data_IF_117966307938
#
_entry.id   IF_117966307938
#
_cell.length_a   1.000
_cell.length_b   1.000
_cell.length_c   1.000
_cell.angle_alpha   90.00
_cell.angle_beta   90.00
_cell.angle_gamma   90.00
#
_symmetry.space_group_name_H-M   'P 1'
#
loop_
_entity.id
_entity.type
_entity.pdbx_description
1 polymer ?
#
# COMPACT_ATOMS: atom_id res chain seq x y z
N UNK A 1 15.59 25.20 -11.56
CA UNK A 1 14.94 26.87 -11.38
C UNK A 1 13.59 27.17 -11.62
N UNK A 2 12.55 28.06 -10.87
CA UNK A 2 11.88 28.44 -10.64
C UNK A 2 10.05 27.65 -10.57
N UNK A 3 10.70 26.76 -9.90
CA UNK A 3 9.35 25.62 -9.22
C UNK A 3 9.32 25.69 -7.80
N UNK A 4 7.68 26.32 -7.91
CA UNK A 4 7.49 26.41 -6.20
C UNK A 4 6.49 24.82 -5.99
N UNK A 5 6.50 23.32 -6.86
CA UNK A 5 6.13 22.66 -6.66
C UNK A 5 6.89 21.53 -7.16
N UNK A 6 6.93 20.53 -6.93
CA UNK A 6 7.10 18.53 -7.06
C UNK A 6 6.02 17.64 -7.19
N UNK A 7 5.34 17.15 -8.03
CA UNK A 7 4.85 16.32 -7.86
C UNK A 7 5.31 14.90 -8.60
N UNK A 8 5.63 13.97 -7.51
CA UNK A 8 6.76 12.55 -7.84
C UNK A 8 5.20 11.49 -7.37
N UNK A 9 6.24 10.22 -8.00
CA UNK A 9 5.83 9.06 -8.25
C UNK A 9 6.67 8.11 -7.10
N UNK A 10 6.46 6.96 -6.76
CA UNK A 10 7.13 5.80 -6.15
C UNK A 10 8.55 5.95 -6.47
N UNK A 11 8.75 5.45 -7.51
CA UNK A 11 10.28 5.85 -8.47
C UNK A 11 11.14 6.71 -8.28
N UNK A 12 10.76 8.35 -7.46
CA UNK A 12 11.71 8.79 -7.07
C UNK A 12 11.84 9.50 -5.50
N UNK A 13 13.19 8.71 -5.48
CA UNK A 13 13.43 8.65 -3.89
C UNK A 13 13.89 10.37 -3.76
N UNK A 14 13.35 11.03 -2.39
CA UNK A 14 14.07 12.66 -2.06
C UNK A 14 13.95 12.14 -0.44
N UNK A 15 15.57 12.16 -0.50
CA UNK A 15 16.66 12.46 0.68
C UNK A 15 17.92 13.25 0.55
N UNK A 16 18.78 13.34 1.43
CA UNK A 16 19.80 13.55 1.66
C UNK A 16 20.55 13.58 0.36
N UNK A 17 20.71 12.07 0.18
CA UNK A 17 21.80 11.52 -0.44
C UNK A 17 21.38 11.61 -1.84
N UNK A 18 20.46 11.66 -2.59
CA UNK A 18 19.53 11.54 -3.91
C UNK A 18 19.56 12.78 -4.11
N UNK A 19 18.67 13.73 -3.71
CA UNK A 19 19.26 15.31 -3.85
C UNK A 19 19.33 15.97 -2.46
N UNK A 20 20.72 16.50 -2.78
CA UNK A 20 21.85 17.00 -2.01
C UNK A 20 21.39 18.32 -0.86
N UNK A 21 20.82 19.04 -2.38
CA UNK A 21 20.01 20.63 -2.47
C UNK A 21 18.80 20.50 -2.96
N UNK A 22 17.88 21.11 -1.98
CA UNK A 22 16.63 21.44 -2.80
C UNK A 22 16.21 22.98 -3.10
N UNK A 23 15.61 23.72 -3.90
CA UNK A 23 15.41 24.57 -4.94
C UNK A 23 14.73 25.76 -3.83
N UNK A 24 15.37 26.63 -3.58
CA UNK A 24 15.00 27.89 -2.57
C UNK A 24 13.83 28.23 -2.92
N UNK A 25 12.81 28.17 -3.78
CA UNK A 25 11.89 28.10 -4.19
C UNK A 25 10.70 27.62 -3.91
N UNK A 26 11.48 26.18 -3.97
CA UNK A 26 10.30 25.19 -3.35
C UNK A 26 9.88 24.92 -2.41
N UNK A 27 8.12 24.83 -2.54
CA UNK A 27 7.39 24.81 -0.96
C UNK A 27 6.71 23.58 -0.58
N UNK A 28 6.47 23.14 -1.70
CA UNK A 28 5.84 21.67 -1.84
C UNK A 28 6.18 20.40 -2.13
N UNK A 29 6.11 19.39 -2.46
CA UNK A 29 6.15 18.53 -2.95
C UNK A 29 5.13 17.42 -2.44
N UNK A 30 4.45 16.92 -3.35
CA UNK A 30 3.54 15.71 -3.49
C UNK A 30 3.88 14.42 -4.08
N UNK A 31 3.67 13.27 -3.14
CA UNK A 31 3.80 12.06 -3.90
C UNK A 31 2.25 11.40 -4.55
N UNK A 32 2.07 11.03 -5.93
CA UNK A 32 0.92 10.49 -6.25
C UNK A 32 1.00 8.86 -5.51
N UNK A 33 1.22 8.47 -4.62
CA UNK A 33 1.19 7.40 -4.23
C UNK A 33 0.13 7.01 -3.12
N UNK A 34 0.21 6.03 -2.44
CA UNK A 34 -0.19 5.75 -1.30
C UNK A 34 0.62 5.78 -0.06
N UNK A 35 2.35 4.69 -0.48
CA UNK A 35 3.16 4.90 0.42
C UNK A 35 3.79 6.10 0.43
N UNK A 36 4.66 6.25 1.41
CA UNK A 36 5.32 7.40 1.30
C UNK A 36 7.22 6.93 1.68
N UNK A 37 7.18 5.87 1.41
CA UNK A 37 9.01 5.31 1.84
C UNK A 37 9.99 5.89 1.26
N UNK A 38 9.54 5.72 -0.24
CA UNK A 38 10.54 7.09 -1.05
C UNK A 38 11.11 8.41 -0.67
N UNK A 39 10.02 8.87 0.35
CA UNK A 39 10.40 10.29 1.03
C UNK A 39 11.03 10.18 2.29
N UNK A 40 12.01 11.35 2.49
CA UNK A 40 12.43 11.73 3.71
C UNK A 40 11.94 13.12 4.30
N UNK A 41 10.96 12.58 5.17
CA UNK A 41 10.04 14.15 5.95
C UNK A 41 10.89 14.88 6.56
N UNK A 42 11.88 14.01 6.99
CA UNK A 42 12.21 14.84 8.24
C UNK A 42 13.36 15.98 7.52
N UNK A 43 14.10 15.71 6.41
CA UNK A 43 14.98 16.52 5.56
C UNK A 43 13.93 17.47 4.93
N UNK A 44 12.89 17.08 4.19
CA UNK A 44 11.79 17.83 3.74
C UNK A 44 11.09 18.75 4.77
N UNK A 45 10.96 18.58 6.24
CA UNK A 45 10.90 19.41 7.29
C UNK A 45 11.70 20.48 8.06
N UNK A 46 12.80 20.12 7.69
CA UNK A 46 13.98 20.93 8.34
C UNK A 46 14.38 22.03 6.67
N UNK A 47 14.27 21.86 5.61
CA UNK A 47 14.23 22.45 4.80
C UNK A 47 12.79 23.03 4.44
N UNK A 48 11.80 23.25 5.49
CA UNK A 48 10.30 23.95 5.36
C UNK A 48 9.28 23.73 4.00
N UNK A 49 10.01 22.71 3.83
CA UNK A 49 9.30 22.02 2.85
C UNK A 49 8.01 20.95 2.48
N UNK A 50 6.42 21.55 2.60
CA UNK A 50 5.44 21.08 2.93
C UNK A 50 5.08 19.91 1.99
N UNK A 51 4.97 18.60 2.61
CA UNK A 51 4.79 17.54 1.82
C UNK A 51 3.20 16.53 2.08
N UNK A 52 2.89 16.22 1.29
CA UNK A 52 1.70 14.79 0.84
C UNK A 52 1.58 14.67 0.17
N UNK A 53 0.58 13.30 0.11
CA UNK A 53 0.43 12.42 -0.30
C UNK A 53 -0.90 11.80 -0.61
N UNK A 54 -1.08 10.36 -1.12
CA UNK A 54 -2.55 9.95 -1.72
C UNK A 54 -2.95 9.07 -0.64
N UNK A 55 -3.22 9.10 0.41
CA UNK A 55 -3.21 7.91 1.38
C UNK A 55 -4.47 7.16 0.79
N UNK A 56 -4.48 5.62 0.55
CA UNK A 56 -5.63 4.93 0.52
C UNK A 56 -6.04 4.42 -1.15
N UNK A 57 -5.25 5.66 -2.16
CA UNK A 57 -5.70 5.67 -3.39
C UNK A 57 -5.73 4.57 -4.05
N UNK A 58 -4.80 3.70 -3.80
CA UNK A 58 -4.44 2.43 -4.38
C UNK A 58 -5.71 1.11 -3.65
N UNK A 59 -6.13 1.32 -2.36
CA UNK A 59 -6.51 0.43 -1.12
C UNK A 59 -7.21 -0.66 -2.46
N UNK A 60 -8.67 -0.01 -3.14
CA UNK A 60 -9.41 -0.68 -3.72
C UNK A 60 -8.89 -2.13 -4.52
N UNK A 61 -7.98 -1.68 -5.45
CA UNK A 61 -6.86 -2.15 -6.26
C UNK A 61 -5.73 -3.51 -5.31
N UNK A 62 -5.51 -3.29 -4.66
CA UNK A 62 -5.19 -4.06 -3.73
C UNK A 62 -5.92 -4.96 -2.68
N UNK A 63 -6.92 -4.63 -2.59
CA UNK A 63 -8.22 -5.61 -2.03
C UNK A 63 -9.06 -6.03 -2.98
N UNK A 64 -9.08 -5.52 -4.77
CA UNK A 64 -9.23 -6.38 -5.48
C UNK A 64 -8.23 -7.92 -5.53
N UNK A 65 -6.93 -7.65 -6.05
CA UNK A 65 -6.03 -8.29 -5.92
C UNK A 65 -6.04 -9.50 -5.12
N UNK A 66 -6.14 -9.14 -3.52
CA UNK A 66 -6.26 -10.22 -2.61
C UNK A 66 -7.15 -11.06 -2.75
N UNK A 67 -8.74 -10.56 -2.50
CA UNK A 67 -9.88 -10.84 -2.93
C UNK A 67 -9.69 -12.25 -4.32
N UNK A 68 -9.53 -11.87 -5.32
CA UNK A 68 -8.97 -12.48 -6.63
C UNK A 68 -8.43 -13.45 -6.54
N UNK A 69 -6.98 -13.53 -5.75
CA UNK A 69 -5.81 -14.56 -5.15
C UNK A 69 -6.46 -15.34 -4.25
N UNK A 70 -7.17 -15.14 -2.84
CA UNK A 70 -8.23 -16.24 -2.65
C UNK A 70 -8.58 -16.85 -3.39
N UNK A 71 -9.84 -16.20 -4.09
CA UNK A 71 -10.82 -17.16 -5.09
C UNK A 71 -9.79 -18.17 -5.90
N UNK A 72 -9.07 -17.68 -6.32
CA UNK A 72 -8.11 -18.27 -7.19
C UNK A 72 -7.39 -19.50 -6.05
N UNK A 73 -6.91 -19.19 -5.17
CA UNK A 73 -6.51 -20.41 -4.34
C UNK A 73 -7.56 -21.62 -3.92
N UNK A 74 -8.54 -20.80 -3.69
CA UNK A 74 -10.14 -21.56 -3.17
C UNK A 74 -10.26 -22.62 -4.03
N UNK A 75 -10.54 -21.90 -5.29
CA UNK A 75 -10.29 -22.83 -7.20
C UNK A 75 -9.38 -23.69 -7.34
N UNK A 76 -8.14 -23.61 -6.92
CA UNK A 76 -7.04 -24.64 -7.24
C UNK A 76 -7.23 -25.65 -6.09
N UNK A 77 -7.83 -25.64 -4.63
CA UNK A 77 -7.77 -26.72 -3.91
C UNK A 77 -9.20 -27.03 -3.63
N UNK A 78 -9.96 -26.96 -4.78
CA UNK A 78 -11.70 -27.46 -4.80
C UNK A 78 -12.42 -26.77 -3.99
N UNK A 79 -12.42 -25.81 -3.19
CA UNK A 79 -12.66 -25.28 -1.90
C UNK A 79 -13.61 -23.94 -2.05
N UNK A 80 -14.40 -23.11 -1.44
CA UNK A 80 -15.14 -22.16 -1.22
C UNK A 80 -14.97 -21.33 -0.72
N UNK A 81 -14.42 -20.22 -0.38
CA UNK A 81 -14.10 -18.77 0.62
C UNK A 81 -14.92 -18.76 1.33
N UNK A 82 -16.28 -19.17 1.38
CA UNK A 82 -16.87 -18.91 2.20
C UNK A 82 -16.91 -20.09 3.75
N UNK A 83 -16.52 -20.70 3.20
CA UNK A 83 -15.60 -22.18 4.55
C UNK A 83 -14.83 -22.00 5.14
N UNK A 84 -14.06 -20.44 4.96
CA UNK A 84 -12.47 -20.21 5.49
C UNK A 84 -12.70 -18.86 6.50
N UNK A 85 -12.53 -18.73 7.44
CA UNK A 85 -12.41 -17.39 8.18
C UNK A 85 -10.66 -17.12 7.65
N UNK A 86 -11.06 -15.55 7.37
CA UNK A 86 -10.25 -14.59 7.30
C UNK A 86 -9.54 -13.48 8.44
N UNK A 87 -8.57 -13.88 8.48
CA UNK A 87 -8.06 -13.11 9.99
C UNK A 87 -7.45 -11.55 8.89
N UNK A 88 -7.56 -10.29 9.07
CA UNK A 88 -7.18 -9.00 8.27
C UNK A 88 -6.29 -8.41 9.15
N UNK A 89 -4.96 -8.41 8.95
CA UNK A 89 -4.13 -7.88 9.88
C UNK A 89 -3.69 -6.31 9.18
N UNK A 90 -4.11 -5.22 10.31
CA UNK A 90 -3.92 -3.70 9.46
C UNK A 90 -5.33 -3.49 8.77
N UNK A 91 -6.27 -2.79 9.70
CA UNK A 91 -7.63 -2.42 9.13
C UNK A 91 -7.61 -0.54 8.97
N UNK A 92 -6.60 -0.61 7.85
CA UNK A 92 -6.55 0.97 7.45
C UNK A 92 -7.12 0.83 6.33
N UNK A 93 -6.99 1.80 5.14
CA UNK A 93 -7.79 2.38 3.80
C UNK A 93 -7.84 0.74 3.22
N UNK A 94 -6.52 -0.39 3.33
CA UNK A 94 -6.91 -1.33 2.39
C UNK A 94 -7.66 -2.52 3.01
N UNK A 95 -7.41 -2.80 4.36
CA UNK A 95 -7.66 -3.74 5.19
C UNK A 95 -9.37 -3.83 5.33
N UNK A 96 -9.91 -2.37 5.25
CA UNK A 96 -11.79 -1.91 5.43
C UNK A 96 -12.36 -2.21 4.01
N UNK A 97 -11.13 -1.94 2.72
CA UNK A 97 -11.82 -2.28 1.53
C UNK A 97 -12.03 -3.48 1.51
N UNK A 98 -10.76 -4.77 1.88
CA UNK A 98 -10.90 -5.80 1.73
C UNK A 98 -12.24 -6.24 2.79
N UNK A 99 -12.62 -5.73 4.19
CA UNK A 99 -13.35 -6.33 5.12
C UNK A 99 -14.48 -5.90 4.27
N UNK A 100 -14.95 -5.33 3.78
CA UNK A 100 -16.14 -4.96 2.86
C UNK A 100 -16.99 -5.81 1.75
N UNK A 101 -15.83 -6.54 0.87
CA UNK A 101 -15.90 -7.08 -0.40
C UNK A 101 -15.78 -8.49 0.42
N UNK A 102 -15.46 -8.83 1.49
CA UNK A 102 -15.72 -10.35 2.15
C UNK A 102 -16.68 -10.34 2.52
N UNK A 103 -17.05 -9.36 3.37
CA UNK A 103 -19.21 -9.14 3.82
C UNK A 103 -19.68 -9.04 2.87
N UNK A 104 -19.62 -8.40 1.40
CA UNK A 104 -20.89 -8.54 0.69
C UNK A 104 -20.91 -9.91 -0.16
N UNK A 105 -19.81 -10.66 0.19
CA UNK A 105 -19.64 -12.42 -0.09
C UNK A 105 -19.95 -13.25 0.55
N UNK A 106 -20.20 -12.69 1.85
CA UNK A 106 -20.63 -13.83 2.97
C UNK A 106 -19.50 -14.22 3.57
N UNK A 107 -18.27 -14.11 3.54
CA UNK A 107 -16.67 -14.37 3.79
C UNK A 107 -17.08 -13.73 5.39
N UNK A 108 -16.65 -14.62 6.09
CA UNK A 108 -16.36 -14.55 7.70
C UNK A 108 -15.04 -14.27 7.72
N UNK A 109 -14.75 -13.06 8.37
CA UNK A 109 -13.62 -12.64 9.03
C UNK A 109 -13.37 -11.68 10.63
N UNK A 110 -12.03 -11.73 10.67
CA UNK A 110 -11.41 -10.58 12.05
C UNK A 110 -10.77 -10.24 11.78
N UNK A 111 -10.31 -8.52 12.21
CA UNK A 111 -10.20 -7.83 11.82
C UNK A 111 -9.06 -7.48 12.82
N UNK A 112 -7.73 -7.08 12.91
CA UNK A 112 -6.73 -7.03 14.00
C UNK A 112 -6.28 -5.39 13.80
N UNK A 113 -6.65 -4.54 14.50
CA UNK A 113 -5.54 -3.29 14.62
C UNK A 113 -5.63 -2.61 15.92
N UNK A 114 -4.92 -2.69 16.29
CA UNK A 114 -5.08 -2.08 18.22
C UNK A 114 -4.78 -0.77 18.24
N UNK A 115 -3.90 -0.43 17.46
CA UNK A 115 -3.39 1.21 17.22
C UNK A 115 -5.41 1.83 16.62
N UNK A 116 -5.61 1.34 15.78
CA UNK A 116 -6.77 2.17 15.15
C UNK A 116 -8.03 1.59 16.17
N UNK A 117 -8.27 0.63 17.29
CA UNK A 117 -9.30 0.71 17.84
C UNK A 117 -8.90 1.80 19.53
N UNK A 118 -7.36 1.93 19.60
CA UNK A 118 -7.24 3.39 20.75
C UNK A 118 -7.81 4.81 19.89
N UNK A 119 -7.69 4.71 18.64
CA UNK A 119 -8.10 5.86 17.84
C UNK A 119 -9.93 5.97 17.62
N UNK A 120 -10.18 5.32 17.02
CA UNK A 120 -11.83 4.92 16.67
C UNK A 120 -12.47 4.35 17.99
N UNK A 121 -13.05 5.05 18.62
CA UNK A 121 -14.28 4.56 19.39
C UNK A 121 -15.09 3.29 18.49
N UNK A 122 -15.32 3.71 17.24
CA UNK A 122 -16.53 2.70 16.66
C UNK A 122 -15.52 1.30 15.83
N UNK A 123 -14.70 1.30 16.19
CA UNK A 123 -14.10 -0.04 15.47
C UNK A 123 -13.13 -0.42 17.31
N UNK A 124 -13.28 -2.38 16.77
CA UNK A 124 -13.22 -3.29 17.98
C UNK A 124 -12.04 -3.96 17.23
N UNK A 125 -10.86 -4.14 17.92
CA UNK A 125 -10.07 -4.90 17.26
C UNK A 125 -10.24 -6.60 18.21
N UNK A 126 -9.98 -7.58 17.25
CA UNK A 126 -9.60 -8.93 17.63
C UNK A 126 -8.48 -9.04 18.42
N UNK A 127 -8.65 -10.05 19.46
CA UNK A 127 -7.40 -10.36 20.06
C UNK A 127 -6.43 -11.52 19.04
N UNK A 128 -5.08 -11.19 19.40
CA UNK A 128 -3.99 -11.55 18.50
C UNK A 128 -4.36 -13.12 18.29
N UNK A 129 -5.02 -13.79 19.55
CA UNK A 129 -5.30 -15.72 19.40
C UNK A 129 -6.24 -15.70 18.73
N UNK A 130 -7.27 -15.18 18.11
CA UNK A 130 -8.39 -14.99 17.16
C UNK A 130 -7.97 -15.21 15.62
N UNK A 131 -6.55 -14.58 15.75
CA UNK A 131 -5.92 -14.46 14.70
C UNK A 131 -5.46 -16.14 14.20
N UNK A 132 -4.98 -16.91 15.42
CA UNK A 132 -5.01 -18.57 15.05
C UNK A 132 -5.52 -19.61 15.03
N UNK A 133 -6.92 -19.01 15.04
CA UNK A 133 -8.14 -19.72 14.93
C UNK A 133 -8.59 -19.22 13.04
N UNK A 134 -7.43 -18.42 12.27
CA UNK A 134 -8.03 -18.13 10.96
C UNK A 134 -7.56 -19.31 10.23
N UNK A 135 -7.91 -19.35 8.72
CA UNK A 135 -7.59 -20.14 8.18
C UNK A 135 -6.71 -19.75 6.88
N UNK A 136 -7.40 -18.06 6.60
CA UNK A 136 -6.14 -17.28 5.67
C UNK A 136 -5.93 -15.75 6.48
N UNK A 137 -4.62 -15.80 6.21
CA UNK A 137 -4.22 -14.47 7.06
C UNK A 137 -4.06 -13.39 5.83
N UNK A 138 -3.89 -12.40 5.92
CA UNK A 138 -4.40 -11.11 4.71
C UNK A 138 -3.82 -9.94 5.59
N UNK A 139 -2.08 -9.61 5.38
CA UNK A 139 -1.35 -8.67 6.00
C UNK A 139 -1.93 -7.14 5.41
N UNK A 140 -1.70 -5.88 6.11
CA UNK A 140 -2.64 -4.70 5.60
C UNK A 140 -2.03 -3.71 6.26
N UNK A 141 -0.76 -3.62 6.74
CA UNK A 141 0.20 -3.21 7.52
C UNK A 141 1.02 -2.17 6.71
N UNK A 142 1.49 -0.83 7.09
CA UNK A 142 2.69 -0.19 7.12
C UNK A 142 4.07 -0.97 7.75
N UNK A 143 5.28 -0.37 6.86
CA UNK A 143 6.44 -0.90 7.70
C UNK A 143 6.73 0.13 9.08
N UNK A 144 6.94 -0.16 10.06
CA UNK A 144 7.12 0.30 11.00
C UNK A 144 8.35 -0.43 11.69
N UNK A 145 9.78 -0.08 11.77
CA UNK A 145 10.78 -0.79 12.94
C UNK A 145 10.99 -0.81 13.83
N UNK A 146 10.50 0.57 14.84
CA UNK A 146 10.54 0.51 16.57
C UNK A 146 9.50 1.40 16.47
N UNK A 147 9.03 0.84 18.13
CA UNK A 147 8.17 2.23 18.70
C UNK A 147 6.92 1.10 19.36
N UNK A 148 5.77 1.52 19.45
CA UNK A 148 5.28 0.83 20.82
C UNK A 148 4.33 -0.26 19.40
N UNK A 149 4.21 -0.32 18.03
CA UNK A 149 3.22 -1.19 17.28
C UNK A 149 4.52 -1.39 16.43
N UNK A 150 5.07 -2.36 16.85
CA UNK A 150 6.60 -2.19 15.36
C UNK A 150 5.64 -3.17 14.10
N UNK A 151 5.82 -3.71 13.18
CA UNK A 151 5.39 -4.42 12.47
C UNK A 151 6.25 -5.09 11.48
N UNK A 152 7.76 -4.60 11.53
CA UNK A 152 8.61 -5.89 10.83
C UNK A 152 8.98 -6.64 11.77
N UNK A 153 9.01 -7.63 10.63
CA UNK A 153 9.14 -9.32 11.05
C UNK A 153 7.50 -9.56 12.47
N UNK A 154 6.31 -8.98 11.53
CA UNK A 154 5.06 -9.12 12.69
C UNK A 154 4.73 -10.87 12.85
N UNK A 155 5.54 -11.21 11.66
CA UNK A 155 5.33 -12.58 11.73
C UNK A 155 7.05 -13.44 11.49
N UNK A 156 7.48 -13.86 12.25
CA UNK A 156 6.99 -14.40 13.19
C UNK A 156 7.21 -14.11 14.98
N UNK A 157 7.25 -12.76 15.09
CA UNK A 157 7.74 -12.36 16.65
C UNK A 157 6.55 -11.83 17.03
N UNK A 158 5.27 -11.47 17.01
CA UNK A 158 4.13 -11.13 17.00
C UNK A 158 3.34 -11.97 16.82
N UNK A 159 3.20 -12.66 16.05
CA UNK A 159 2.13 -13.82 15.06
C UNK A 159 2.65 -14.91 14.73
N UNK A 160 2.93 -16.19 15.58
CA UNK A 160 3.21 -17.07 15.25
C UNK A 160 2.39 -18.06 13.88
N UNK A 161 2.82 -18.77 13.38
CA UNK A 161 2.09 -19.76 12.12
C UNK A 161 1.43 -20.85 12.86
N UNK A 162 -0.18 -20.78 12.76
CA UNK A 162 -0.79 -22.38 13.51
C UNK A 162 -1.39 -23.08 12.78
N UNK A 163 -1.57 -24.08 13.31
CA UNK A 163 -2.09 -25.19 12.53
C UNK A 163 -3.31 -25.49 11.71
N UNK A 164 -4.13 -24.21 12.11
CA UNK A 164 -5.48 -24.24 11.21
C UNK A 164 -4.71 -22.71 10.32
N UNK A 165 -3.58 -21.85 9.98
CA UNK A 165 -3.48 -21.65 8.98
C UNK A 165 -3.47 -22.79 7.54
N UNK A 166 -4.04 -21.94 6.22
CA UNK A 166 -4.03 -22.75 4.94
C UNK A 166 -3.17 -21.80 3.99
N UNK A 167 -3.35 -20.41 4.01
CA UNK A 167 -3.15 -19.15 3.19
C UNK A 167 -2.56 -17.78 4.18
N UNK A 168 -1.71 -17.68 3.34
CA UNK A 168 -0.88 -16.27 3.85
C UNK A 168 -0.57 -15.48 2.99
N UNK A 169 -1.23 -14.31 2.97
CA UNK A 169 -1.43 -13.38 1.98
C UNK A 169 -0.40 -12.18 3.09
N UNK A 170 1.00 -11.16 1.73
CA UNK A 170 1.40 -10.18 1.62
C UNK A 170 1.41 -9.61 0.78
N UNK A 171 0.33 -8.08 0.58
CA UNK A 171 0.39 -7.80 -0.41
C UNK A 171 0.74 -6.02 0.25
N UNK A 172 1.35 -5.56 1.59
CA UNK A 172 1.34 -4.70 1.88
C UNK A 172 3.07 -4.11 1.67
N UNK A 173 3.92 -4.98 2.64
CA UNK A 173 5.25 -4.29 2.69
C UNK A 173 6.19 -5.61 2.47
N UNK A 174 7.04 -5.88 2.21
CA UNK A 174 8.15 -6.32 2.63
C UNK A 174 8.62 -6.34 3.77
N UNK A 175 9.11 -7.50 4.45
CA UNK A 175 9.58 -7.39 5.76
C UNK A 175 8.87 -7.64 7.21
N UNK A 176 7.06 -7.56 6.35
CA UNK A 176 6.09 -7.32 6.99
C UNK A 176 6.51 -9.07 8.29
N UNK A 177 6.12 -9.92 6.77
CA UNK A 177 6.84 -11.66 7.40
C UNK A 177 8.49 -12.01 7.23
N UNK A 178 8.61 -12.38 7.98
CA UNK A 178 10.10 -12.83 7.90
C UNK A 178 10.22 -13.89 6.60
N UNK A 179 10.78 -13.88 5.85
CA UNK A 179 10.86 -14.58 4.79
C UNK A 179 11.76 -15.88 4.61
N UNK A 180 12.77 -15.84 5.59
CA UNK A 180 13.24 -17.39 5.94
C UNK A 180 12.28 -17.76 6.77
N UNK A 181 11.32 -17.30 7.29
CA UNK A 181 10.35 -18.22 8.23
C UNK A 181 9.24 -18.74 7.44
N UNK A 182 8.74 -18.05 6.94
CA UNK A 182 8.28 -19.25 5.92
C UNK A 182 9.05 -20.58 5.19
N UNK A 183 10.04 -19.88 4.69
CA UNK A 183 10.88 -21.31 3.82
C UNK A 183 11.09 -22.31 5.21
N UNK A 184 11.65 -21.59 5.94
CA UNK A 184 11.57 -23.14 7.31
C UNK A 184 10.26 -23.96 7.36
N UNK A 185 9.47 -22.81 7.51
CA UNK A 185 8.21 -23.29 8.25
C UNK A 185 7.86 -24.57 6.95
N UNK A 186 7.77 -24.15 5.40
CA UNK A 186 7.30 -25.13 5.00
C UNK A 186 8.57 -26.35 5.06
N UNK A 187 9.62 -26.24 4.92
CA UNK A 187 10.64 -27.51 5.10
C UNK A 187 9.82 -28.48 6.51
N UNK A 188 9.64 -27.65 7.24
CA UNK A 188 9.54 -28.53 8.83
C UNK A 188 8.07 -29.63 8.19
N UNK A 189 7.05 -28.47 7.91
CA UNK A 189 5.83 -29.54 7.39
C UNK A 189 5.97 -30.45 6.14
N UNK A 190 6.97 -30.14 5.26
CA UNK A 190 7.09 -31.20 4.41
C UNK A 190 6.60 -32.91 4.51
N UNK A 191 7.08 -33.21 5.91
CA UNK A 191 6.66 -34.26 6.40
C UNK A 191 4.80 -34.58 6.82
N UNK A 192 4.59 -33.69 6.89
CA UNK A 192 2.95 -33.65 7.67
C UNK A 192 1.81 -33.52 6.56
N UNK A 193 1.88 -33.38 5.12
CA UNK A 193 1.38 -32.76 3.95
C UNK A 193 0.36 -32.03 4.63
N UNK A 194 0.90 -31.07 5.28
CA UNK A 194 -0.02 -29.59 5.61
C UNK A 194 0.84 -28.13 5.26
N UNK A 195 0.84 -28.64 4.27
CA UNK A 195 1.86 -27.20 3.10
C UNK A 195 1.07 -26.06 3.16
N UNK A 196 1.02 -25.09 3.61
CA UNK A 196 0.78 -23.34 3.88
C UNK A 196 0.93 -22.74 2.36
N UNK A 197 0.08 -22.45 1.74
CA UNK A 197 0.43 -21.64 0.25
C UNK A 197 0.60 -20.10 1.27
N UNK A 198 0.96 -19.86 0.20
CA UNK A 198 2.10 -18.64 0.63
C UNK A 198 1.53 -17.31 -0.83
N UNK A 199 0.43 -16.19 -1.24
CA UNK A 199 0.71 -15.28 -1.65
C UNK A 199 1.45 -13.79 -1.52
N UNK A 200 2.28 -13.43 -2.09
CA UNK A 200 3.09 -12.65 -1.96
C UNK A 200 3.64 -11.34 -3.38
N UNK A 201 3.17 -10.40 -2.77
CA UNK A 201 3.26 -9.19 -4.34
C UNK A 201 4.40 -8.18 -3.80
N UNK A 202 5.04 -8.28 -2.56
CA UNK A 202 5.65 -7.87 -2.06
C UNK A 202 6.58 -8.49 -1.39
N UNK A 203 8.66 -8.11 -1.22
CA UNK A 203 9.32 -8.49 -1.28
C UNK A 203 10.30 -8.22 -0.04
N UNK A 204 11.22 -8.66 1.12
CA UNK A 204 12.17 -8.07 1.54
C UNK A 204 13.57 -7.54 0.92
N UNK A 205 13.75 -8.14 -0.11
CA UNK A 205 14.71 -7.82 -0.86
C UNK A 205 14.29 -7.73 -2.27
N UNK A 206 13.54 -6.29 -2.29
CA UNK A 206 13.27 -5.54 -3.65
C UNK A 206 14.25 -4.76 -4.31
N UNK A 207 14.24 -4.94 -5.52
CA UNK A 207 13.30 -5.54 -6.61
C UNK A 207 14.34 -7.24 -6.86
N UNK A 208 14.66 -7.38 -6.47
CA UNK A 208 15.16 -9.03 -6.67
C UNK A 208 14.96 -9.95 -5.50
N UNK A 209 13.86 -10.46 -5.59
CA UNK A 209 13.23 -11.42 -4.47
C UNK A 209 14.12 -12.57 -4.05
N UNK A 210 13.99 -13.39 -3.09
CA UNK A 210 14.51 -15.22 -2.94
C UNK A 210 14.16 -15.91 -3.93
N UNK A 211 14.77 -16.54 -5.06
CA UNK A 211 14.41 -17.09 -5.94
C UNK A 211 13.46 -18.79 -5.61
N UNK A 212 13.77 -18.92 -4.39
CA UNK A 212 13.39 -20.23 -3.85
C UNK A 212 11.53 -19.61 -3.05
N UNK A 213 11.54 -18.63 -2.47
CA UNK A 213 10.60 -18.34 -2.19
C UNK A 213 9.36 -17.73 -2.98
N UNK A 214 9.82 -17.42 -4.00
CA UNK A 214 9.16 -16.80 -5.42
C UNK A 214 8.69 -18.43 -5.91
N UNK A 215 10.04 -19.45 -6.17
CA UNK A 215 9.31 -20.80 -6.76
C UNK A 215 8.21 -21.74 -5.93
N UNK A 216 8.19 -21.37 -4.18
CA UNK A 216 7.26 -21.82 -3.35
C UNK A 216 5.88 -21.01 -3.43
N UNK A 217 5.78 -19.81 -3.41
CA UNK A 217 4.60 -18.93 -3.30
C UNK A 217 3.39 -19.73 -4.41
N UNK A 218 2.71 -19.72 -3.68
CA UNK A 218 1.19 -19.81 -4.91
C UNK A 218 0.81 -18.84 -6.03
N UNK A 219 1.25 -17.63 -5.25
CA UNK A 219 1.49 -16.62 -6.15
C UNK A 219 2.26 -15.50 -5.84
N UNK A 220 3.01 -15.13 -6.90
CA UNK A 220 4.23 -14.46 -6.91
C UNK A 220 3.89 -12.87 -7.59
N UNK A 221 4.36 -11.88 -7.24
CA UNK A 221 4.47 -10.71 -8.06
C UNK A 221 4.70 -10.04 -7.67
N UNK A 222 5.65 -8.68 -8.69
CA UNK A 222 6.68 -8.18 -8.27
C UNK A 222 5.68 -6.64 -8.32
N UNK A 223 5.13 -6.63 -6.81
CA UNK A 223 4.85 -5.09 -6.17
C UNK A 223 3.76 -4.90 -7.19
N UNK A 224 2.59 -5.25 -7.71
CA UNK A 224 2.03 -4.84 -8.62
C UNK A 224 0.38 -4.73 -7.81
N UNK A 225 -0.14 -5.42 -6.89
CA UNK A 225 -1.50 -5.25 -6.21
C UNK A 225 -1.73 -4.04 -6.29
N UNK A 226 -1.44 -2.91 -5.90
CA UNK A 226 -1.97 -1.41 -6.13
C UNK A 226 -1.99 -1.15 -7.30
N UNK A 227 -1.58 -1.39 -9.06
CA UNK A 227 -1.64 -1.00 -10.16
C UNK A 227 -2.71 -1.18 -10.52
N UNK A 228 -3.38 -0.17 -10.73
CA UNK A 228 -4.69 -0.21 -11.19
C UNK A 228 -4.91 1.02 -12.07
N UNK A 229 -5.64 1.65 -13.18
CA UNK A 229 -5.74 2.74 -13.75
C UNK A 229 -6.57 3.53 -13.25
N UNK A 230 -7.51 3.21 -12.39
CA UNK A 230 -8.16 3.72 -11.30
C UNK A 230 -6.86 4.58 -10.23
N UNK A 231 -6.71 3.57 -9.07
CA UNK A 231 -5.69 4.26 -8.16
C UNK A 231 -4.81 4.94 -8.81
N UNK A 232 -3.91 4.87 -10.25
CA UNK A 232 -3.09 6.09 -10.77
C UNK A 232 -3.82 7.38 -10.83
N UNK A 233 -4.81 7.59 -10.67
CA UNK A 233 -6.34 8.38 -11.17
C UNK A 233 -6.14 8.89 -10.08
N UNK A 234 -6.93 8.18 -9.31
CA UNK A 234 -6.99 8.69 -7.98
C UNK A 234 -5.70 9.10 -7.12
N UNK A 235 -4.53 8.61 -7.20
CA UNK A 235 -2.94 9.19 -6.52
C UNK A 235 -3.10 10.34 -7.24
N UNK A 236 -3.18 10.69 -8.92
CA UNK A 236 -3.12 12.26 -9.05
C UNK A 236 -3.75 13.13 -8.99
N UNK A 237 -4.98 12.75 -8.58
CA UNK A 237 -6.21 13.75 -7.94
C UNK A 237 -6.16 14.17 -6.71
N UNK A 238 -5.91 13.03 -6.03
CA UNK A 238 -5.94 13.15 -4.83
C UNK A 238 -4.37 14.30 -4.35
N UNK A 239 -3.19 13.97 -4.33
CA UNK A 239 -2.21 14.60 -4.64
C UNK A 239 -2.25 16.26 -5.38
N UNK A 240 -3.04 16.30 -6.50
CA UNK A 240 -3.18 17.87 -6.73
C UNK A 240 -4.80 18.63 -5.90
N UNK A 241 -5.27 17.70 -5.35
CA UNK A 241 -6.24 18.71 -4.46
C UNK A 241 -5.36 19.19 -3.07
N UNK A 242 -4.42 18.54 -2.84
CA UNK A 242 -3.31 19.19 -1.74
C UNK A 242 -2.54 19.74 -2.06
N UNK A 243 -1.89 20.00 -3.01
CA UNK A 243 -1.69 21.12 -3.72
C UNK A 243 -1.84 22.43 -4.37
N UNK A 244 -3.36 21.99 -4.38
CA UNK A 244 -4.26 23.65 -4.81
C UNK A 244 -4.75 24.19 -3.46
N UNK A 245 -5.09 23.03 -1.93
CA UNK A 245 -5.49 23.38 -1.21
C UNK A 245 -3.86 24.30 -0.35
N UNK A 246 -2.99 23.85 -0.53
CA UNK A 246 -1.83 24.32 0.20
C UNK A 246 -1.77 26.06 -0.43
N UNK A 247 -1.75 26.23 -2.13
CA UNK A 247 -1.38 27.63 -2.79
C UNK A 247 -2.49 28.22 -2.68
N UNK A 248 -3.81 28.06 -2.58
CA UNK A 248 -5.14 28.32 -2.74
C UNK A 248 -6.30 28.17 -1.84
N UNK A 249 -6.70 28.85 -1.01
CA UNK A 249 -8.16 28.11 -0.40
C UNK A 249 -9.18 27.92 -1.17
N UNK A 250 -9.56 28.58 -2.26
CA UNK A 250 -10.80 28.51 -2.90
C UNK A 250 -11.04 27.96 -4.39
N UNK A 251 -9.77 26.55 -4.37
CA UNK A 251 -9.96 25.67 -5.34
C UNK A 251 -11.35 24.42 -4.41
N UNK A 252 -12.65 24.50 -5.45
CA UNK A 252 -13.56 23.52 -4.88
C UNK A 252 -13.41 22.07 -6.31
N UNK A 253 -13.92 21.31 -5.58
CA UNK A 253 -14.21 19.99 -6.72
C UNK A 253 -14.62 20.09 -7.74
N UNK A 254 -15.35 20.64 -7.70
CA UNK A 254 -16.17 21.10 -9.11
C UNK A 254 -15.19 22.31 -10.28
N UNK A 255 -14.53 22.80 -10.03
CA UNK A 255 -13.15 23.21 -10.88
C UNK A 255 -12.37 21.49 -10.92
N UNK A 256 -12.04 20.81 -10.58
CA UNK A 256 -11.66 19.51 -10.92
C UNK A 256 -11.94 18.99 -12.16
N UNK A 257 -13.56 18.78 -11.85
CA UNK A 257 -14.75 17.97 -12.80
C UNK A 257 -14.82 18.42 -14.21
N UNK A 258 -15.09 19.63 -14.40
CA UNK A 258 -15.04 20.65 -15.60
C UNK A 258 -13.80 20.60 -16.62
N UNK A 259 -12.78 19.85 -16.48
CA UNK A 259 -11.62 20.26 -16.92
C UNK A 259 -11.27 18.79 -17.84
N UNK A 260 -12.09 17.38 -17.28
CA UNK A 260 -12.35 16.16 -17.84
C UNK A 260 -12.87 16.29 -19.10
N UNK A 261 -14.03 16.62 -19.51
CA UNK A 261 -15.04 16.69 -20.72
C UNK A 261 -14.93 17.11 -22.14
N UNK A 262 -13.00 17.92 -22.11
CA UNK A 262 -12.17 18.24 -22.71
C UNK A 262 -10.89 17.52 -23.20
N UNK A 263 -11.02 16.35 -23.08
CA UNK A 263 -9.98 15.36 -23.76
C UNK A 263 -9.56 15.19 -25.16
N UNK A 264 -10.19 16.09 -26.17
CA UNK A 264 -9.82 16.01 -27.08
C UNK A 264 -9.64 17.48 -28.32
N UNK A 265 -9.32 18.32 -27.14
CA UNK A 265 -7.91 19.51 -27.54
C UNK A 265 -7.35 19.53 -26.72
N UNK A 266 -5.89 19.44 -27.08
CA UNK A 266 -4.64 20.38 -26.33
C UNK A 266 -4.97 21.50 -26.24
N UNK A 267 -5.47 21.97 -25.20
CA UNK A 267 -4.55 23.33 -24.11
C UNK A 267 -4.65 23.01 -22.82
N UNK A 268 -3.94 22.51 -22.47
CA UNK A 268 -3.38 22.79 -20.60
C UNK A 268 -3.58 24.77 -21.09
N UNK A 269 -4.49 24.95 -20.89
CA UNK A 269 -4.70 26.73 -20.75
C UNK A 269 -3.66 27.11 -20.10
N UNK A 270 -2.39 28.07 -20.04
CA UNK A 270 -1.86 29.05 -18.79
C UNK A 270 -1.47 28.43 -17.78
N UNK A 271 -0.91 27.38 -17.61
CA UNK A 271 0.06 27.29 -16.40
C UNK A 271 1.50 27.86 -17.44
N UNK A 272 1.93 28.82 -16.81
CA UNK A 272 2.83 29.58 -17.71
C UNK A 272 4.42 28.79 -17.63
N UNK A 273 4.42 28.04 -16.56
CA UNK A 273 5.79 26.73 -16.69
C UNK A 273 5.34 25.40 -15.97
N UNK A 274 4.63 24.54 -17.10
CA UNK A 274 4.58 23.03 -16.65
C UNK A 274 6.21 22.03 -17.31
N UNK A 275 6.72 21.38 -16.81
CA UNK A 275 7.84 20.46 -17.50
C UNK A 275 7.55 19.00 -16.43
N UNK A 276 7.29 18.05 -17.87
CA UNK A 276 7.37 16.70 -17.65
C UNK A 276 8.66 15.86 -17.71
N UNK A 277 9.50 15.38 -16.65
CA UNK A 277 10.59 14.31 -17.07
C UNK A 277 10.19 12.92 -17.20
N UNK A 278 9.97 12.76 -18.27
CA UNK A 278 9.85 11.47 -18.87
C UNK A 278 10.78 10.19 -17.93
N UNK A 279 11.93 10.55 -17.51
CA UNK A 279 13.07 9.84 -16.54
C UNK A 279 12.85 9.27 -15.84
N UNK A 280 12.08 10.75 -15.02
CA UNK A 280 11.84 10.69 -13.61
C UNK A 280 10.31 10.20 -13.40
N UNK A 281 9.54 10.21 -14.45
CA UNK A 281 7.86 10.17 -14.07
C UNK A 281 7.30 11.58 -13.50
N UNK A 282 7.97 12.32 -13.40
CA UNK A 282 8.02 13.53 -11.97
C UNK A 282 7.30 14.58 -13.11
N UNK A 283 5.95 15.56 -12.46
CA UNK A 283 5.65 16.75 -13.07
C UNK A 283 5.71 17.75 -12.06
N UNK A 284 6.48 18.61 -12.75
CA UNK A 284 6.74 20.02 -12.67
C UNK A 284 5.92 21.19 -12.75
N UNK A 285 5.65 21.77 -11.13
CA UNK A 285 4.92 22.70 -11.61
C UNK A 285 5.13 24.19 -10.92
N UNK A 286 5.18 25.38 -11.84
CA UNK A 286 5.49 26.82 -11.23
C UNK A 286 3.90 27.14 -10.91
N UNK A 287 3.59 27.62 -9.47
CA UNK A 287 2.67 28.27 -9.11
C UNK A 287 2.23 29.40 -9.22
N UNK A 288 2.13 30.67 -9.83
CA UNK A 288 2.45 32.26 -10.28
C UNK A 288 1.48 32.85 -8.97
#
# INVERSE_FOLDING_TARGET
EGFDAWILRTVTKVNPKTVPSLPEELKFIGSASAGTDHIDKEYLSHNGIQFDHSPGCNANAVAEYVLTSMLTWCSSTRGELTNHKVGIIGMGHTGVALAKKLQAIGVSYAGYDPPKALREESFRSCHLDTLKDCDILSFHLPYIDQGRYPTHHFMPDILSLSPKHKLIINAARGGIIKEDYLLRHNELIALSNKKISFILDVWETEPVPDKVLVNQAFIATPHIAGYSKQAKIQASKGVLRRLLSHFDSEWTDSKLQHKQMDSTKNKLGEASNCGFNKKTNTLILSVL
#
